data_IF_001649865696
#
_entry.id   IF_001649865696
#
_cell.length_a   1.000
_cell.length_b   1.000
_cell.length_c   1.000
_cell.angle_alpha   90.00
_cell.angle_beta   90.00
_cell.angle_gamma   90.00
#
_symmetry.space_group_name_H-M   'P 1'
#
loop_
_entity.id
_entity.type
_entity.pdbx_description
1 polymer ?
#
# COMPACT_ATOMS: atom_id res chain seq x y z
N UNK A 1 18.95 32.77 38.75
CA UNK A 1 19.98 33.06 38.00
C UNK A 1 19.88 34.26 36.99
N UNK A 2 20.27 34.95 36.50
CA UNK A 2 19.95 36.08 35.30
C UNK A 2 20.54 35.15 33.82
N UNK A 3 19.85 35.87 33.13
CA UNK A 3 20.26 35.22 31.40
C UNK A 3 21.36 35.63 31.40
N UNK A 4 22.31 34.66 30.55
CA UNK A 4 23.67 34.61 29.97
C UNK A 4 23.78 35.74 29.20
N UNK A 5 24.86 36.14 28.84
CA UNK A 5 25.38 36.66 27.46
C UNK A 5 24.85 36.03 26.05
N UNK A 6 24.94 34.90 26.19
CA UNK A 6 24.82 33.82 24.91
C UNK A 6 22.67 33.91 25.10
N UNK A 7 22.25 34.04 26.04
CA UNK A 7 20.88 34.13 26.12
C UNK A 7 20.38 35.54 25.33
N UNK A 8 21.26 36.31 25.60
CA UNK A 8 20.51 37.71 24.86
C UNK A 8 21.31 37.87 23.58
N UNK A 9 22.36 37.97 23.30
CA UNK A 9 22.58 37.86 22.16
C UNK A 9 21.75 36.79 20.99
N UNK A 10 21.49 35.74 21.32
CA UNK A 10 20.53 34.81 20.18
C UNK A 10 19.13 35.29 20.50
N UNK A 11 18.63 35.89 21.43
CA UNK A 11 17.29 36.85 21.66
C UNK A 11 17.54 37.64 20.51
N UNK A 12 18.24 38.85 20.80
CA UNK A 12 18.55 39.93 20.04
C UNK A 12 19.05 39.92 18.81
N UNK A 13 19.62 38.97 18.54
CA UNK A 13 19.87 38.45 16.84
C UNK A 13 20.26 37.27 16.34
N UNK A 14 18.31 36.74 16.55
CA UNK A 14 18.18 35.33 16.43
C UNK A 14 18.26 35.03 15.23
N UNK A 15 19.43 34.04 15.11
CA UNK A 15 19.33 32.92 13.77
C UNK A 15 18.29 32.32 13.11
N UNK A 16 18.57 32.07 12.22
CA UNK A 16 17.53 31.12 11.40
C UNK A 16 16.21 31.17 11.18
N UNK A 17 15.48 32.86 11.89
CA UNK A 17 14.25 33.09 11.13
C UNK A 17 13.59 33.00 9.86
N UNK A 18 12.46 32.09 9.56
CA UNK A 18 11.81 32.40 8.51
C UNK A 18 10.87 31.30 8.47
N UNK A 19 10.77 30.85 7.04
CA UNK A 19 10.32 29.58 6.22
C UNK A 19 11.12 29.18 5.36
N UNK A 20 10.70 27.75 4.92
CA UNK A 20 11.24 27.01 3.85
C UNK A 20 10.07 26.64 3.19
N UNK A 21 9.57 27.48 1.54
CA UNK A 21 8.24 26.95 1.19
C UNK A 21 8.08 25.24 0.48
N UNK A 22 9.67 25.27 0.50
CA UNK A 22 9.92 23.61 -0.29
C UNK A 22 10.62 22.38 0.68
N UNK A 23 10.02 23.17 1.96
CA UNK A 23 10.92 21.63 3.28
C UNK A 23 10.14 20.61 3.04
N UNK A 24 11.56 19.50 3.40
CA UNK A 24 11.57 18.28 3.13
C UNK A 24 10.74 17.61 4.77
N UNK A 25 11.04 18.65 5.59
CA UNK A 25 10.62 18.18 6.99
C UNK A 25 9.41 19.25 7.54
N UNK A 26 8.72 19.20 8.29
CA UNK A 26 8.13 20.65 8.99
C UNK A 26 7.28 20.03 10.29
N UNK A 27 8.21 20.52 11.31
CA UNK A 27 7.52 20.47 13.11
C UNK A 27 7.19 21.31 13.60
N UNK A 28 6.31 20.84 14.67
CA UNK A 28 5.59 21.86 15.52
C UNK A 28 5.62 21.51 17.13
N UNK A 29 5.74 22.57 18.09
CA UNK A 29 5.72 22.45 19.36
C UNK A 29 5.02 23.87 19.96
N UNK A 30 5.28 23.26 21.24
CA UNK A 30 4.20 24.79 21.92
C UNK A 30 3.97 23.64 23.40
N UNK A 31 3.66 24.78 24.56
CA UNK A 31 3.90 24.62 25.68
C UNK A 31 2.16 25.08 26.07
N UNK A 32 1.38 24.21 26.81
CA UNK A 32 -0.25 24.80 26.92
C UNK A 32 -0.02 25.70 28.10
N UNK A 33 1.76 25.38 28.92
CA UNK A 33 1.78 26.33 30.15
C UNK A 33 1.63 27.56 30.43
N UNK A 34 2.04 28.09 29.38
CA UNK A 34 2.61 29.77 28.72
C UNK A 34 2.13 30.37 27.31
N UNK A 35 1.61 28.96 27.22
CA UNK A 35 1.29 29.73 25.28
C UNK A 35 2.26 29.74 23.94
N UNK A 36 3.19 29.17 24.49
CA UNK A 36 4.62 29.51 23.67
C UNK A 36 4.35 28.41 21.94
N UNK A 37 4.47 29.01 20.99
CA UNK A 37 4.82 27.79 20.12
C UNK A 37 5.24 28.22 19.14
N UNK A 38 5.81 27.14 18.55
CA UNK A 38 7.23 26.72 17.38
C UNK A 38 6.55 25.62 16.18
N UNK A 39 7.42 26.82 14.66
CA UNK A 39 6.92 25.88 13.60
C UNK A 39 8.44 25.39 13.25
N UNK A 40 9.17 25.00 13.07
CA UNK A 40 10.53 24.56 12.17
C UNK A 40 10.46 23.62 11.13
N UNK A 41 10.99 24.23 9.99
CA UNK A 41 10.99 24.14 8.46
C UNK A 41 12.56 23.18 8.23
N UNK A 42 12.78 21.97 7.71
CA UNK A 42 13.97 21.57 7.42
C UNK A 42 14.45 21.00 5.64
N UNK A 43 15.29 21.35 5.55
CA UNK A 43 15.78 21.06 3.93
C UNK A 43 17.00 20.36 3.97
N UNK A 44 16.70 19.10 3.39
CA UNK A 44 17.72 17.63 3.52
C UNK A 44 18.49 17.40 1.69
N UNK A 45 19.63 17.04 2.85
CA UNK A 45 20.33 16.64 1.36
C UNK A 45 21.81 15.67 1.72
N UNK A 46 21.45 14.48 0.95
CA UNK A 46 21.91 13.23 1.58
C UNK A 46 22.27 12.76 3.10
N UNK A 47 21.41 13.10 3.32
CA UNK A 47 20.56 12.78 5.10
C UNK A 47 21.23 13.92 5.67
N UNK A 48 21.42 15.07 4.95
CA UNK A 48 22.00 16.24 6.35
C UNK A 48 21.40 17.65 6.22
N UNK A 49 21.08 18.31 7.15
CA UNK A 49 20.14 19.19 7.00
C UNK A 49 21.04 20.35 6.53
N UNK A 50 20.76 20.54 5.53
CA UNK A 50 21.42 22.01 4.84
C UNK A 50 21.13 22.95 5.20
N UNK A 51 19.73 23.06 5.43
CA UNK A 51 18.98 24.41 5.88
C UNK A 51 17.89 24.24 6.74
N UNK A 52 17.92 24.34 7.95
CA UNK A 52 16.56 24.44 8.92
C UNK A 52 16.30 26.27 9.09
N UNK A 53 14.82 26.51 9.16
CA UNK A 53 14.00 27.60 9.55
C UNK A 53 13.62 27.74 10.55
N UNK A 54 12.71 28.65 11.69
CA UNK A 54 12.09 28.45 12.47
C UNK A 54 10.97 29.71 12.26
N UNK A 55 9.75 29.69 13.24
CA UNK A 55 8.78 30.79 13.80
C UNK A 55 8.78 30.37 15.05
N UNK A 56 8.82 31.11 15.83
CA UNK A 56 8.53 30.78 17.39
C UNK A 56 7.77 32.71 17.98
N UNK A 57 6.05 32.09 18.55
CA UNK A 57 5.94 32.94 19.25
C UNK A 57 5.84 32.76 20.53
N UNK A 58 6.78 33.51 21.59
CA UNK A 58 7.58 32.96 22.67
C UNK A 58 7.87 33.98 23.40
N UNK A 59 8.05 33.19 24.65
CA UNK A 59 9.44 34.53 25.39
C UNK A 59 11.17 34.70 24.95
N UNK A 60 11.55 35.29 25.65
CA UNK A 60 12.61 35.71 24.95
C UNK A 60 13.58 34.75 25.05
N UNK A 61 13.61 33.82 26.15
CA UNK A 61 14.30 32.26 26.34
C UNK A 61 13.49 31.37 25.43
N UNK A 62 12.68 31.51 24.84
CA UNK A 62 11.95 30.24 23.85
C UNK A 62 12.98 31.12 22.25
N UNK A 63 12.62 32.04 22.01
CA UNK A 63 13.52 32.26 21.15
C UNK A 63 14.88 32.12 21.00
N UNK A 64 15.32 32.51 21.95
CA UNK A 64 17.49 32.31 21.71
C UNK A 64 17.25 30.45 22.12
N UNK A 65 16.55 29.51 22.21
CA UNK A 65 16.67 28.44 22.53
C UNK A 65 16.36 27.92 20.84
N UNK A 66 15.14 28.17 20.41
CA UNK A 66 14.86 27.92 18.67
C UNK A 66 16.33 28.32 18.01
N UNK A 67 16.92 29.68 18.65
CA UNK A 67 18.09 30.32 17.70
C UNK A 67 19.31 29.12 17.75
N UNK A 68 19.28 28.79 18.98
CA UNK A 68 20.84 28.32 18.86
C UNK A 68 20.64 26.56 18.69
N UNK A 69 19.15 26.04 18.67
CA UNK A 69 19.18 24.76 17.91
C UNK A 69 19.01 24.58 16.68
N UNK A 70 18.72 25.35 15.95
CA UNK A 70 18.98 25.89 14.36
C UNK A 70 20.26 25.59 14.16
N UNK A 71 21.36 26.45 14.90
CA UNK A 71 22.83 26.76 14.60
C UNK A 71 23.58 25.09 15.28
N UNK A 72 23.03 24.41 16.57
CA UNK A 72 23.68 23.22 16.80
C UNK A 72 23.48 22.18 15.18
N UNK A 73 22.03 22.21 15.26
CA UNK A 73 21.06 21.33 13.98
C UNK A 73 22.32 21.48 12.22
N UNK A 74 22.34 22.46 12.61
CA UNK A 74 23.05 22.84 10.66
C UNK A 74 24.13 21.89 10.14
N UNK A 75 23.56 21.24 9.60
CA UNK A 75 24.39 20.33 8.90
C UNK A 75 24.63 19.15 9.76
N UNK A 76 24.15 18.88 10.53
CA UNK A 76 23.86 17.27 11.73
C UNK A 76 23.12 16.19 10.43
N UNK A 77 23.41 14.93 10.54
CA UNK A 77 22.89 13.93 10.27
C UNK A 77 21.80 14.16 10.65
N UNK A 78 20.62 13.86 9.54
CA UNK A 78 19.15 13.27 10.41
C UNK A 78 19.11 12.14 11.47
N UNK A 79 19.60 11.57 11.99
CA UNK A 79 19.68 10.71 13.10
C UNK A 79 19.63 11.17 14.28
N UNK A 80 21.70 11.76 13.86
CA UNK A 80 22.00 12.90 14.96
C UNK A 80 21.24 13.84 15.60
N UNK A 81 20.52 14.85 14.63
CA UNK A 81 19.63 15.46 14.92
C UNK A 81 18.20 15.66 15.32
N UNK A 82 18.13 14.00 15.29
CA UNK A 82 17.01 13.54 16.44
C UNK A 82 16.94 13.39 17.49
N UNK A 83 18.12 13.22 17.86
CA UNK A 83 18.92 13.08 19.31
C UNK A 83 19.16 13.91 20.18
N UNK A 84 18.96 15.31 19.36
CA UNK A 84 19.61 16.62 19.92
C UNK A 84 18.75 17.07 21.05
N UNK A 85 18.81 16.77 22.34
CA UNK A 85 18.30 17.32 23.77
C UNK A 85 18.10 18.58 24.44
N UNK A 86 17.13 18.91 25.05
CA UNK A 86 17.15 20.39 25.45
C UNK A 86 17.79 20.35 26.50
N UNK A 87 18.41 19.89 27.06
CA UNK A 87 20.01 20.14 28.06
C UNK A 87 20.88 20.70 27.35
N UNK A 88 21.40 19.34 25.98
CA UNK A 88 22.39 20.44 25.14
C UNK A 88 22.08 21.55 24.74
N UNK A 89 20.72 22.19 23.74
CA UNK A 89 20.23 23.03 23.29
C UNK A 89 20.71 24.42 24.83
N UNK A 90 19.73 24.34 26.15
CA UNK A 90 20.17 24.96 27.27
C UNK A 90 21.73 25.05 27.74
N UNK A 91 22.75 24.28 27.39
CA UNK A 91 24.16 24.12 27.76
C UNK A 91 25.03 24.91 26.59
N UNK A 92 24.37 24.87 25.68
CA UNK A 92 24.60 25.80 24.63
C UNK A 92 25.07 26.91 24.77
N UNK A 93 24.02 27.31 24.96
CA UNK A 93 23.40 28.78 25.91
C UNK A 93 23.98 29.39 27.31
N UNK A 94 24.68 28.10 27.62
CA UNK A 94 25.47 28.53 29.09
C UNK A 94 24.95 28.41 30.37
N UNK A 95 23.72 27.61 29.86
CA UNK A 95 22.23 27.44 31.21
C UNK A 95 21.60 28.10 31.11
N UNK A 96 19.96 27.81 31.37
CA UNK A 96 19.29 28.71 31.75
C UNK A 96 18.69 29.09 33.05
N UNK A 97 17.93 29.77 33.61
CA UNK A 97 16.94 30.07 34.36
C UNK A 97 16.18 29.08 35.06
N UNK A 98 15.91 27.89 36.04
CA UNK A 98 15.38 27.28 36.07
C UNK A 98 13.96 27.01 35.21
N UNK A 99 13.29 27.66 35.90
CA UNK A 99 11.81 28.35 35.55
C UNK A 99 11.79 28.36 33.62
N UNK A 100 12.68 28.43 33.36
CA UNK A 100 13.20 28.76 31.86
C UNK A 100 13.29 27.49 30.86
N UNK A 101 13.77 26.53 31.45
CA UNK A 101 13.89 25.14 30.82
C UNK A 101 13.14 24.37 29.70
N UNK A 102 12.02 24.60 29.84
CA UNK A 102 11.14 24.08 29.22
C UNK A 102 10.85 25.05 28.11
N UNK A 103 11.63 25.91 27.84
CA UNK A 103 11.94 26.66 26.53
C UNK A 103 13.02 25.87 25.26
N UNK A 104 14.15 25.61 26.22
CA UNK A 104 14.95 24.19 25.31
C UNK A 104 14.04 23.03 24.68
N UNK A 105 13.08 22.79 25.65
CA UNK A 105 12.18 21.63 25.41
C UNK A 105 11.02 21.70 23.78
N UNK A 106 10.57 22.63 24.23
CA UNK A 106 10.01 23.52 23.05
C UNK A 106 10.98 23.29 21.76
N UNK A 107 11.90 23.99 21.96
CA UNK A 107 13.06 24.03 20.91
C UNK A 107 13.65 22.66 20.23
N UNK A 108 13.59 21.89 20.92
CA UNK A 108 14.60 20.19 20.88
C UNK A 108 13.21 19.39 20.18
N UNK A 109 11.77 19.83 20.63
CA UNK A 109 10.63 18.96 20.22
C UNK A 109 10.10 19.36 18.49
N UNK A 110 10.34 20.71 18.47
CA UNK A 110 9.72 21.30 17.31
C UNK A 110 10.94 20.45 16.20
N UNK A 111 12.31 20.61 16.44
CA UNK A 111 13.12 19.79 15.27
C UNK A 111 13.12 18.35 15.37
N UNK A 112 12.69 17.45 16.42
CA UNK A 112 12.27 16.01 16.63
C UNK A 112 10.87 16.38 15.56
N UNK A 113 9.93 16.63 15.80
CA UNK A 113 9.04 16.64 15.34
C UNK A 113 9.10 16.60 13.52
N UNK A 114 10.05 17.97 13.09
CA UNK A 114 10.03 18.07 11.68
C UNK A 114 11.13 16.80 11.26
N UNK A 115 12.07 16.21 11.59
CA UNK A 115 12.62 14.96 11.89
C UNK A 115 11.78 13.67 11.21
N UNK A 116 11.08 13.71 12.31
CA UNK A 116 10.09 12.21 12.34
C UNK A 116 8.99 13.06 10.69
N UNK A 117 8.64 14.05 10.35
CA UNK A 117 7.61 14.45 9.32
C UNK A 117 9.07 14.40 8.58
N UNK A 118 10.30 14.32 8.10
CA UNK A 118 10.96 13.91 6.97
C UNK A 118 11.12 12.30 7.02
N UNK A 119 11.19 11.62 7.98
CA UNK A 119 11.66 10.15 8.16
C UNK A 119 10.53 10.07 7.14
N UNK A 120 8.58 10.08 8.08
CA UNK A 120 7.60 9.56 7.17
C UNK A 120 7.70 9.84 5.95
N UNK A 121 7.80 11.21 5.11
CA UNK A 121 7.81 11.35 3.73
C UNK A 121 9.19 10.77 2.88
N UNK A 122 10.53 10.57 3.58
CA UNK A 122 11.00 10.22 2.81
C UNK A 122 11.24 8.09 2.70
N UNK A 123 10.75 7.47 3.68
CA UNK A 123 10.16 6.42 3.73
C UNK A 123 9.03 6.69 2.70
N UNK A 124 8.36 7.11 2.59
CA UNK A 124 7.72 7.13 1.25
C UNK A 124 7.84 6.94 0.36
N UNK A 125 8.83 8.38 -0.15
CA UNK A 125 9.66 8.85 -1.54
C UNK A 125 10.40 7.34 -2.61
N UNK A 126 11.30 6.33 -1.19
CA UNK A 126 12.25 5.08 -1.39
C UNK A 126 11.22 4.08 -1.73
N UNK A 127 9.96 4.21 -1.55
CA UNK A 127 9.45 2.88 -1.58
C UNK A 127 9.54 2.55 -3.71
N UNK A 128 9.86 1.23 -3.63
CA UNK A 128 9.88 0.40 -4.75
C UNK A 128 9.00 -0.46 -4.88
N UNK A 129 8.00 -0.80 -5.67
CA UNK A 129 7.24 -2.14 -5.38
C UNK A 129 7.81 -2.81 -7.26
N UNK A 130 7.67 -4.15 -6.93
CA UNK A 130 8.23 -5.00 -8.37
C UNK A 130 7.06 -6.57 -8.06
N UNK A 131 6.29 -6.30 -9.20
CA UNK A 131 5.02 -7.33 -9.48
C UNK A 131 5.63 -8.13 -10.77
N UNK A 132 5.52 -9.17 -10.33
CA UNK A 132 6.01 -10.17 -10.99
C UNK A 132 4.42 -11.59 -11.41
N UNK A 133 4.71 -11.59 -12.38
CA UNK A 133 3.18 -12.26 -12.96
C UNK A 133 3.82 -13.77 -13.09
N UNK A 134 3.45 -14.25 -11.94
CA UNK A 134 3.57 -16.27 -12.32
C UNK A 134 2.71 -16.47 -12.84
N UNK A 135 1.55 -16.40 -13.15
CA UNK A 135 0.65 -17.22 -13.57
C UNK A 135 -0.22 -16.29 -14.52
N UNK A 136 -0.93 -16.72 -15.54
CA UNK A 136 -2.04 -15.82 -16.27
C UNK A 136 -2.38 -17.08 -17.49
N UNK A 137 -3.58 -16.12 -17.93
CA UNK A 137 -4.00 -17.05 -19.51
C UNK A 137 -3.38 -16.88 -20.54
N UNK A 138 -2.38 -16.29 -20.24
CA UNK A 138 -0.94 -15.82 -21.23
C UNK A 138 0.41 -16.18 -20.71
N UNK A 139 1.31 -16.47 -21.22
CA UNK A 139 2.62 -16.55 -21.32
C UNK A 139 4.02 -15.88 -22.29
N UNK A 140 4.86 -15.72 -21.71
CA UNK A 140 6.11 -14.96 -22.34
C UNK A 140 6.64 -16.43 -22.94
N UNK A 141 7.74 -16.31 -23.56
CA UNK A 141 8.45 -17.39 -24.01
C UNK A 141 9.28 -18.13 -23.15
N UNK A 142 8.64 -19.34 -22.75
CA UNK A 142 9.92 -20.39 -22.29
C UNK A 142 9.13 -20.56 -21.02
N UNK A 143 7.99 -20.43 -20.49
CA UNK A 143 6.97 -19.85 -19.49
C UNK A 143 5.69 -21.01 -20.16
N UNK A 144 4.70 -21.41 -19.12
CA UNK A 144 3.49 -21.93 -19.53
C UNK A 144 2.48 -21.12 -18.51
N UNK A 145 1.52 -21.74 -19.86
CA UNK A 145 0.39 -20.39 -19.11
C UNK A 145 -1.23 -21.75 -18.75
N UNK A 146 -2.01 -20.91 -17.37
CA UNK A 146 -3.14 -21.61 -17.42
C UNK A 146 -4.11 -20.55 -16.94
N UNK A 147 -5.58 -20.69 -17.39
CA UNK A 147 -6.99 -20.63 -16.96
C UNK A 147 -6.46 -20.17 -15.37
N UNK A 148 -5.85 -18.86 -14.55
CA UNK A 148 -5.62 -18.51 -13.63
C UNK A 148 -5.15 -17.26 -13.21
N UNK A 149 -4.02 -16.67 -12.34
CA UNK A 149 -3.71 -15.68 -11.82
C UNK A 149 -2.64 -15.96 -10.77
N UNK A 150 -1.75 -15.49 -10.47
CA UNK A 150 -0.81 -15.17 -8.93
C UNK A 150 0.05 -14.29 -9.79
N UNK A 151 0.52 -13.41 -8.38
CA UNK A 151 1.62 -12.42 -9.11
C UNK A 151 2.50 -12.72 -7.53
N UNK A 152 3.79 -12.67 -7.78
CA UNK A 152 4.68 -12.01 -6.54
C UNK A 152 4.98 -10.65 -6.59
N UNK A 153 5.08 -10.06 -5.60
CA UNK A 153 5.00 -8.54 -5.34
C UNK A 153 6.14 -8.65 -3.86
N UNK A 154 7.21 -7.76 -4.37
CA UNK A 154 8.03 -7.31 -3.26
C UNK A 154 8.35 -5.83 -2.90
N UNK A 155 7.81 -5.65 -2.01
CA UNK A 155 7.79 -4.58 -1.38
C UNK A 155 8.43 -4.02 -0.04
N UNK A 156 8.85 -3.30 0.03
CA UNK A 156 10.08 -2.29 1.40
C UNK A 156 10.79 -4.09 1.98
N UNK A 157 11.05 -4.67 1.28
CA UNK A 157 11.51 -6.20 1.95
C UNK A 157 10.61 -7.35 2.47
N UNK A 158 9.83 -6.99 2.14
CA UNK A 158 8.65 -7.78 1.52
C UNK A 158 8.07 -8.48 0.83
N UNK A 159 7.70 -9.99 0.61
CA UNK A 159 7.12 -11.11 -0.13
C UNK A 159 5.73 -10.97 -0.03
N UNK A 160 5.15 -11.08 -1.17
CA UNK A 160 3.74 -11.04 -0.85
C UNK A 160 3.13 -12.13 -2.27
N UNK A 161 2.67 -13.32 -2.12
CA UNK A 161 1.86 -13.93 -3.17
C UNK A 161 0.52 -13.60 -3.12
N UNK A 162 -0.25 -12.93 -4.20
CA UNK A 162 -1.33 -12.74 -4.01
C UNK A 162 -2.11 -13.59 -5.44
N UNK A 163 -3.11 -14.60 -5.07
CA UNK A 163 -3.16 -15.64 -5.78
C UNK A 163 -2.41 -16.45 -5.95
N UNK A 164 -3.01 -17.71 -6.39
CA UNK A 164 -2.06 -18.76 -6.23
C UNK A 164 -2.22 -19.60 -7.70
N UNK A 165 -3.20 -19.12 -8.74
CA UNK A 165 -3.56 -20.21 -9.98
C UNK A 165 -4.24 -21.12 -9.93
N UNK A 166 -4.47 -22.05 -10.73
CA UNK A 166 -4.79 -23.49 -10.95
C UNK A 166 -4.69 -24.33 -10.05
N UNK A 167 -2.78 -24.45 -10.70
CA UNK A 167 -2.54 -25.52 -10.28
C UNK A 167 -0.64 -25.41 -9.53
N UNK A 168 -0.14 -26.66 -9.71
CA UNK A 168 1.42 -26.28 -9.46
C UNK A 168 1.80 -25.56 -10.61
N UNK A 169 1.26 -25.17 -11.25
CA UNK A 169 2.05 -24.57 -12.77
C UNK A 169 2.84 -23.27 -11.71
N UNK A 170 2.31 -22.31 -10.78
CA UNK A 170 2.81 -21.36 -10.09
C UNK A 170 3.94 -21.54 -9.14
N UNK A 171 4.52 -22.70 -9.36
CA UNK A 171 5.70 -22.98 -8.86
C UNK A 171 6.98 -23.48 -9.45
N UNK A 172 6.36 -23.92 -10.80
CA UNK A 172 7.16 -24.22 -11.82
C UNK A 172 7.83 -22.86 -13.04
N UNK A 173 6.52 -21.99 -12.64
CA UNK A 173 7.19 -20.42 -13.28
C UNK A 173 8.11 -19.75 -12.31
N UNK A 174 7.45 -19.94 -11.02
CA UNK A 174 8.30 -19.14 -9.93
C UNK A 174 10.35 -19.89 -10.51
N UNK A 175 10.35 -21.06 -10.50
CA UNK A 175 11.65 -21.35 -10.45
C UNK A 175 11.88 -20.99 -11.44
N UNK A 176 11.60 -20.93 -13.09
CA UNK A 176 11.85 -20.19 -14.09
C UNK A 176 12.44 -19.31 -14.12
N UNK A 177 11.74 -18.20 -13.19
CA UNK A 177 11.63 -16.82 -13.08
C UNK A 177 12.79 -16.51 -11.93
N UNK A 178 13.28 -17.44 -10.91
CA UNK A 178 14.22 -17.36 -10.31
C UNK A 178 13.38 -16.38 -8.64
N UNK A 179 12.48 -16.69 -8.74
CA UNK A 179 11.05 -16.39 -7.41
C UNK A 179 11.87 -17.39 -6.89
N UNK A 180 11.97 -17.43 -5.55
CA UNK A 180 12.33 -18.36 -4.22
C UNK A 180 10.69 -18.15 -3.39
N UNK A 181 9.90 -18.91 -3.94
CA UNK A 181 8.42 -19.21 -3.33
C UNK A 181 8.74 -19.11 -1.74
N UNK A 182 9.75 -20.02 -1.23
CA UNK A 182 10.01 -20.21 0.04
C UNK A 182 10.30 -19.06 1.20
N UNK A 183 10.88 -17.49 0.68
CA UNK A 183 10.81 -16.29 1.64
C UNK A 183 9.31 -15.39 1.49
N UNK A 184 7.86 -16.21 0.95
CA UNK A 184 6.71 -15.74 0.93
C UNK A 184 6.31 -15.37 2.80
N UNK A 185 6.42 -14.49 3.04
CA UNK A 185 6.07 -13.57 4.03
C UNK A 185 4.30 -13.88 4.36
N UNK A 186 3.50 -13.38 3.38
CA UNK A 186 2.15 -13.62 3.43
C UNK A 186 1.25 -14.19 1.91
N UNK A 187 0.53 -14.90 2.12
CA UNK A 187 -0.40 -15.60 0.93
C UNK A 187 -1.51 -14.68 1.17
N UNK A 188 -1.71 -14.07 0.48
CA UNK A 188 -3.01 -13.51 -0.20
C UNK A 188 -4.33 -13.80 -1.40
N UNK A 189 -5.32 -14.21 -0.58
CA UNK A 189 -6.67 -14.88 -1.56
C UNK A 189 -7.28 -13.40 -1.76
N UNK A 190 -7.32 -13.10 -3.35
CA UNK A 190 -8.84 -12.56 -3.79
C UNK A 190 -10.25 -12.67 -3.74
N UNK A 191 -10.12 -14.26 -3.98
CA UNK A 191 -11.58 -14.83 -3.81
C UNK A 191 -11.53 -16.40 -3.65
N UNK A 192 -12.32 -17.18 -3.69
CA UNK A 192 -12.66 -18.72 -3.61
C UNK A 192 -12.37 -19.35 -4.69
N UNK A 193 -12.43 -19.08 -5.94
CA UNK A 193 -12.53 -19.76 -7.32
C UNK A 193 -11.15 -20.25 -7.44
N UNK A 194 -11.49 -21.69 -7.85
CA UNK A 194 -10.13 -22.77 -8.16
C UNK A 194 -8.95 -22.19 -9.31
N UNK A 195 -9.14 -21.24 -9.45
CA UNK A 195 -8.08 -20.52 -10.50
C UNK A 195 -7.17 -19.28 -9.84
N UNK A 196 -7.59 -19.40 -9.10
CA UNK A 196 -6.54 -18.06 -7.87
C UNK A 196 -6.61 -18.72 -7.06
N UNK A 197 -6.84 -20.27 -6.20
CA UNK A 197 -6.46 -20.84 -5.27
C UNK A 197 -5.77 -22.16 -5.05
N UNK A 198 -5.82 -22.80 -6.71
CA UNK A 198 -5.67 -23.99 -6.92
C UNK A 198 -4.14 -24.30 -6.52
N UNK A 199 -3.13 -23.32 -6.38
CA UNK A 199 -2.17 -23.72 -6.46
C UNK A 199 -1.33 -23.43 -4.91
N UNK A 200 -2.46 -23.29 -4.14
CA UNK A 200 -2.06 -22.88 -2.70
C UNK A 200 -1.71 -23.92 -1.95
N UNK A 201 -1.72 -25.43 -2.17
CA UNK A 201 -1.35 -26.38 -1.34
C UNK A 201 0.36 -26.20 -1.86
N UNK A 202 0.81 -25.94 -2.91
CA UNK A 202 1.72 -25.58 -3.74
C UNK A 202 2.76 -24.79 -3.10
N UNK A 203 2.06 -24.07 -2.82
CA UNK A 203 2.77 -22.49 -2.14
C UNK A 203 2.99 -22.67 -0.86
N UNK A 204 1.97 -23.65 -0.06
CA UNK A 204 2.41 -23.75 1.55
C UNK A 204 3.20 -24.82 1.99
N UNK A 205 3.77 -26.07 1.15
CA UNK A 205 4.83 -26.60 1.20
C UNK A 205 5.80 -26.10 1.06
N UNK A 206 6.02 -24.77 0.19
CA UNK A 206 7.42 -24.17 -0.19
C UNK A 206 7.52 -23.24 0.90
N UNK A 207 6.17 -22.29 1.50
CA UNK A 207 6.12 -21.68 2.43
C UNK A 207 5.28 -21.77 3.61
N UNK A 208 6.22 -22.92 4.68
CA UNK A 208 4.89 -23.37 5.63
C UNK A 208 4.35 -22.50 6.60
N UNK A 209 5.00 -21.19 6.98
CA UNK A 209 5.44 -20.56 7.68
C UNK A 209 4.48 -19.16 7.32
N UNK A 210 4.18 -18.42 6.04
CA UNK A 210 3.72 -17.88 5.54
C UNK A 210 2.66 -17.19 6.14
N UNK A 211 1.59 -16.20 6.41
CA UNK A 211 0.46 -15.64 6.87
C UNK A 211 -0.37 -15.73 5.84
N UNK A 212 -1.47 -16.35 5.92
CA UNK A 212 -2.55 -16.44 4.72
C UNK A 212 -3.84 -15.76 4.92
N UNK A 213 -3.93 -14.81 4.14
CA UNK A 213 -5.08 -13.94 4.30
C UNK A 213 -6.06 -14.29 3.47
N UNK A 214 -7.27 -14.21 3.88
CA UNK A 214 -8.46 -14.25 2.73
C UNK A 214 -10.21 -14.58 4.17
N UNK A 215 -10.81 -13.75 2.88
CA UNK A 215 -12.24 -13.90 3.48
C UNK A 215 -12.49 -15.38 3.81
N UNK A 216 -13.51 -15.98 4.96
CA UNK A 216 -13.69 -16.32 5.61
C UNK A 216 -14.67 -17.56 4.54
N UNK A 217 -15.31 -16.67 3.37
CA UNK A 217 -16.32 -17.29 2.56
C UNK A 217 -15.23 -17.91 1.45
N UNK A 218 -13.98 -18.08 1.46
CA UNK A 218 -13.66 -18.28 0.16
C UNK A 218 -13.15 -20.06 0.02
N UNK A 219 -13.45 -20.47 1.14
CA UNK A 219 -13.69 -21.92 0.52
C UNK A 219 -14.99 -22.35 0.91
N UNK A 220 -15.71 -21.34 0.84
CA UNK A 220 -17.60 -22.02 0.01
C UNK A 220 -17.30 -22.54 -0.79
N UNK A 221 -17.92 -24.00 -0.89
CA UNK A 221 -18.50 -24.61 -2.11
C UNK A 221 -19.33 -24.14 -3.34
N UNK A 222 -18.90 -23.53 -4.58
CA UNK A 222 -19.49 -22.52 -5.42
C UNK A 222 -19.87 -23.83 -6.92
N UNK A 223 -20.55 -23.31 -7.54
CA UNK A 223 -20.68 -23.47 -8.90
C UNK A 223 -21.19 -22.37 -9.81
N UNK A 224 -20.48 -22.93 -11.01
CA UNK A 224 -21.14 -21.76 -12.44
C UNK A 224 -21.90 -22.84 -13.25
N UNK A 225 -22.44 -22.08 -13.84
CA UNK A 225 -23.79 -22.67 -15.07
C UNK A 225 -23.76 -22.03 -16.38
N UNK A 226 -23.24 -22.39 -17.69
CA UNK A 226 -23.56 -22.04 -18.67
C UNK A 226 -24.59 -22.49 -19.44
N UNK A 227 -25.87 -21.80 -20.22
CA UNK A 227 -26.95 -22.21 -20.80
C UNK A 227 -27.12 -23.54 -20.99
N UNK A 228 -26.22 -24.43 -21.92
CA UNK A 228 -26.17 -25.76 -22.09
C UNK A 228 -25.59 -26.77 -21.91
N UNK A 229 -24.72 -26.20 -20.13
CA UNK A 229 -24.09 -27.53 -19.85
C UNK A 229 -24.26 -27.57 -18.50
N UNK A 230 -24.48 -28.68 -17.77
CA UNK A 230 -24.41 -28.74 -16.45
C UNK A 230 -23.64 -27.78 -15.58
N UNK A 231 -24.12 -27.68 -14.24
CA UNK A 231 -23.42 -27.05 -13.30
C UNK A 231 -21.83 -27.24 -13.09
N UNK A 232 -20.90 -26.83 -12.98
CA UNK A 232 -19.56 -27.43 -12.99
C UNK A 232 -19.06 -26.69 -11.60
N UNK A 233 -18.34 -27.11 -10.65
CA UNK A 233 -17.21 -26.71 -9.27
C UNK A 233 -16.12 -25.83 -9.53
N UNK A 234 -16.66 -24.62 -9.26
CA UNK A 234 -15.82 -23.46 -9.56
C UNK A 234 -15.14 -22.80 -8.08
N UNK A 235 -15.38 -23.45 -7.22
CA UNK A 235 -14.72 -23.03 -5.88
C UNK A 235 -12.94 -24.00 -5.84
N UNK A 236 -12.54 -23.38 -4.47
CA UNK A 236 -11.68 -24.23 -3.97
C UNK A 236 -10.95 -25.38 -3.84
N UNK A 237 -10.10 -25.87 -4.51
CA UNK A 237 -10.03 -27.54 -4.46
C UNK A 237 -9.64 -28.02 -3.18
N UNK A 238 -10.45 -29.06 -2.93
CA UNK A 238 -10.77 -29.82 -1.54
C UNK A 238 -8.78 -29.84 -1.15
N UNK A 239 -8.23 -30.42 -1.49
CA UNK A 239 -6.98 -30.34 -1.17
C UNK A 239 -6.50 -29.02 -0.57
N UNK A 240 -6.79 -28.19 -1.15
CA UNK A 240 -6.62 -26.91 -0.51
C UNK A 240 -6.80 -25.98 0.26
N UNK A 241 -8.33 -26.77 0.66
CA UNK A 241 -9.02 -26.47 1.11
C UNK A 241 -8.33 -27.00 2.82
N UNK A 242 -8.11 -28.19 2.74
CA UNK A 242 -7.53 -29.31 3.91
C UNK A 242 -5.93 -28.16 4.42
N UNK A 243 -5.42 -28.19 3.43
CA UNK A 243 -3.55 -27.42 3.88
C UNK A 243 -4.56 -26.03 4.34
N UNK A 244 -5.27 -25.45 4.05
CA UNK A 244 -5.98 -24.10 5.12
C UNK A 244 -6.27 -24.79 5.92
N UNK A 245 -6.57 -25.42 6.37
CA UNK A 245 -7.64 -26.31 7.70
C UNK A 245 -6.20 -26.63 8.38
N UNK A 246 -5.18 -26.84 8.39
CA UNK A 246 -4.11 -27.61 8.60
C UNK A 246 -3.66 -26.26 9.38
N UNK A 247 -3.11 -25.18 8.42
CA UNK A 247 -2.74 -23.76 8.74
C UNK A 247 -3.37 -23.14 10.05
N UNK A 248 -4.71 -23.06 10.23
CA UNK A 248 -5.48 -22.75 11.28
C UNK A 248 -5.17 -22.88 12.26
N UNK A 249 -4.69 -23.86 12.84
CA UNK A 249 -4.15 -24.62 14.40
C UNK A 249 -2.37 -23.92 14.52
N UNK A 250 -2.08 -23.40 13.38
CA UNK A 250 -0.60 -22.86 13.65
C UNK A 250 -0.83 -21.47 14.08
N UNK A 251 -1.55 -20.46 13.45
CA UNK A 251 -1.81 -19.47 13.97
C UNK A 251 -1.52 -18.78 12.30
N UNK A 252 -1.82 -19.06 11.59
CA UNK A 252 -0.95 -18.63 10.26
C UNK A 252 -2.22 -18.14 9.55
N UNK A 253 -3.37 -18.32 9.82
CA UNK A 253 -4.42 -18.13 8.86
C UNK A 253 -5.26 -16.51 9.30
N UNK A 254 -5.66 -15.67 8.80
CA UNK A 254 -6.07 -14.09 8.86
C UNK A 254 -7.31 -13.91 8.36
N UNK A 255 -8.40 -13.99 8.57
CA UNK A 255 -9.68 -13.69 8.52
C UNK A 255 -10.18 -12.38 7.71
N UNK A 256 -10.56 -11.89 6.50
CA UNK A 256 -10.52 -10.44 6.17
C UNK A 256 -12.22 -10.23 5.94
N UNK A 257 -13.09 -10.66 6.73
CA UNK A 257 -14.29 -9.95 6.79
C UNK A 257 -14.56 -8.27 6.97
N UNK A 258 -13.11 -7.85 6.72
CA UNK A 258 -12.84 -6.28 7.25
C UNK A 258 -11.76 -6.01 6.28
N UNK A 259 -12.13 -4.75 6.27
CA UNK A 259 -10.23 -4.53 5.17
C UNK A 259 -9.11 -4.55 6.50
N UNK A 260 -7.88 -5.15 6.17
CA UNK A 260 -6.99 -5.40 7.40
C UNK A 260 -5.88 -4.90 6.49
N UNK A 261 -5.02 -4.10 7.09
CA UNK A 261 -3.78 -3.60 7.15
C UNK A 261 -2.59 -5.37 7.21
N UNK A 262 -1.86 -5.60 6.32
CA UNK A 262 -0.90 -6.22 6.38
C UNK A 262 0.60 -5.71 6.68
N UNK A 263 0.91 -4.86 6.26
CA UNK A 263 2.30 -4.40 6.44
C UNK A 263 2.34 -2.82 6.62
N UNK A 264 2.86 -1.83 7.11
CA UNK A 264 3.21 -0.44 6.77
C UNK A 264 3.00 -0.07 5.13
N UNK A 265 1.81 0.25 4.68
CA UNK A 265 1.41 0.96 3.28
C UNK A 265 0.74 -0.01 2.49
N UNK A 266 0.49 -1.60 3.02
CA UNK A 266 -0.52 -2.73 2.40
C UNK A 266 -1.32 -2.76 3.31
N UNK A 267 -2.15 -3.18 2.22
CA UNK A 267 -3.83 -3.31 3.26
C UNK A 267 -4.88 -4.36 2.09
N UNK A 268 -5.52 -5.51 2.39
CA UNK A 268 -6.73 -5.82 1.89
C UNK A 268 -7.71 -5.37 1.89
N UNK A 269 -9.10 -4.91 1.09
CA UNK A 269 -10.06 -4.42 1.24
C UNK A 269 -11.10 -4.64 2.31
N UNK A 270 -11.14 -6.29 2.26
CA UNK A 270 -11.96 -7.39 2.82
C UNK A 270 -13.68 -7.32 1.97
N UNK A 271 -14.57 -7.68 1.80
CA UNK A 271 -15.81 -7.04 0.99
C UNK A 271 -15.57 -6.06 0.96
N UNK A 272 -15.77 -6.11 -0.90
CA UNK A 272 -15.96 -4.65 -1.10
C UNK A 272 -17.52 -4.12 -1.78
N UNK A 273 -17.73 -2.83 -0.97
CA UNK A 273 -19.64 -3.18 -1.53
C UNK A 273 -19.99 -2.20 -2.54
N UNK A 274 -20.63 -3.46 -3.03
CA UNK A 274 -21.48 -3.68 -4.30
C UNK A 274 -22.51 -2.02 -4.46
N UNK A 275 -22.25 -0.67 -5.26
CA UNK A 275 -22.76 0.57 -5.34
C UNK A 275 -23.42 0.77 -5.87
N UNK A 276 -22.54 0.25 -7.17
CA UNK A 276 -22.94 0.43 -8.94
C UNK A 276 -23.92 -0.36 -9.27
N UNK A 277 -25.08 -0.11 -9.46
CA UNK A 277 -25.75 -1.26 -10.01
C UNK A 277 -25.48 -1.47 -11.60
N UNK A 278 -24.87 -1.50 -12.00
CA UNK A 278 -23.85 -1.27 -13.73
C UNK A 278 -23.07 -2.74 -13.55
N UNK A 279 -22.63 -2.75 -12.04
CA UNK A 279 -21.81 -4.22 -12.00
C UNK A 279 -22.24 -5.29 -11.15
N UNK A 280 -22.30 -6.17 -12.15
CA UNK A 280 -21.93 -7.70 -11.71
C UNK A 280 -21.42 -8.59 -11.44
N UNK A 281 -21.43 -9.62 -11.01
CA UNK A 281 -20.31 -10.54 -10.49
C UNK A 281 -19.68 -11.39 -11.80
N UNK A 282 -19.81 -10.95 -12.97
CA UNK A 282 -19.25 -11.23 -14.74
C UNK A 282 -19.71 -12.71 -14.66
N UNK A 283 -20.31 -13.20 -14.30
CA UNK A 283 -20.65 -14.35 -14.40
C UNK A 283 -22.44 -14.96 -13.85
N UNK A 284 -22.74 -16.51 -14.25
CA UNK A 284 -23.81 -16.97 -13.70
C UNK A 284 -23.38 -18.34 -12.40
N UNK A 285 -22.57 -18.05 -11.38
CA UNK A 285 -22.17 -18.58 -9.70
C UNK A 285 -23.45 -18.37 -9.26
N UNK A 286 -23.10 -19.77 -8.31
CA UNK A 286 -24.10 -20.27 -7.43
C UNK A 286 -23.54 -20.99 -6.09
N UNK A 287 -24.13 -20.81 -5.10
CA UNK A 287 -23.45 -21.91 -3.94
C UNK A 287 -24.51 -22.94 -3.67
N UNK A 288 -25.17 -23.55 -4.90
CA UNK A 288 -25.60 -24.89 -4.93
C UNK A 288 -25.66 -25.54 -6.27
N UNK A 289 -25.74 -26.77 -6.00
CA UNK A 289 -25.59 -27.38 -7.91
C UNK A 289 -26.62 -26.95 -8.53
N UNK A 290 -27.91 -27.30 -7.77
CA UNK A 290 -29.07 -27.02 -8.85
C UNK A 290 -29.48 -25.46 -9.08
N UNK A 291 -28.57 -24.85 -9.02
CA UNK A 291 -28.44 -23.24 -8.94
C UNK A 291 -29.51 -22.21 -9.05
N UNK A 292 -29.52 -22.47 -7.63
CA UNK A 292 -30.91 -21.68 -7.41
C UNK A 292 -30.82 -20.24 -6.01
N UNK A 293 -29.75 -20.84 -5.70
CA UNK A 293 -29.07 -19.81 -5.04
C UNK A 293 -27.50 -18.72 -5.70
N UNK A 294 -28.02 -17.67 -6.35
CA UNK A 294 -27.35 -17.17 -6.80
C UNK A 294 -25.49 -16.35 -5.86
N UNK A 295 -24.52 -16.69 -6.60
CA UNK A 295 -23.41 -16.32 -5.38
C UNK A 295 -23.13 -14.95 -5.96
N UNK A 296 -22.84 -13.96 -4.45
CA UNK A 296 -22.50 -12.73 -4.69
C UNK A 296 -21.04 -12.71 -5.12
N UNK A 297 -20.08 -13.47 -4.67
CA UNK A 297 -18.81 -13.67 -4.34
C UNK A 297 -18.71 -12.24 -3.19
N UNK A 298 -19.22 -12.13 -1.86
CA UNK A 298 -18.77 -12.00 -1.11
C UNK A 298 -17.54 -11.64 -0.65
N UNK A 299 -16.61 -12.54 -1.02
CA UNK A 299 -15.14 -13.01 -0.55
C UNK A 299 -14.51 -12.16 -1.15
N UNK A 300 -14.85 -11.54 -2.34
CA UNK A 300 -14.22 -10.73 -3.46
C UNK A 300 -13.15 -9.18 -2.86
N UNK A 301 -11.84 -9.17 -2.70
CA UNK A 301 -11.26 -8.47 -2.01
C UNK A 301 -9.87 -7.79 -3.38
N UNK A 302 -9.87 -6.91 -2.82
CA UNK A 302 -8.40 -6.16 -3.60
C UNK A 302 -7.36 -5.88 -2.94
N UNK A 303 -6.01 -6.12 -3.20
CA UNK A 303 -4.72 -5.45 -2.60
C UNK A 303 -4.49 -4.02 -2.70
N UNK A 304 -4.62 -3.51 -1.99
CA UNK A 304 -3.57 -2.11 -2.00
C UNK A 304 -2.51 -2.07 -1.77
N UNK A 305 -2.02 -1.01 -2.50
CA UNK A 305 -0.36 -0.84 -2.00
C UNK A 305 -0.15 0.76 -1.89
N UNK A 306 0.34 1.69 -1.13
CA UNK A 306 0.54 2.85 -0.68
C UNK A 306 2.12 3.33 -1.54
N UNK A 307 1.90 3.81 -2.80
CA UNK A 307 3.27 4.34 -2.97
C UNK A 307 3.35 5.80 -3.70
N UNK A 308 4.84 6.21 -3.58
CA UNK A 308 4.65 8.10 -3.75
C UNK A 308 3.93 8.40 -4.36
N UNK A 309 3.82 7.88 -5.73
CA UNK A 309 2.79 7.91 -7.34
C UNK A 309 1.62 8.06 -7.22
N UNK A 310 1.10 7.66 -5.85
CA UNK A 310 -0.58 7.14 -5.70
C UNK A 310 -0.86 5.55 -5.02
N UNK A 311 -1.97 5.28 -5.20
CA UNK A 311 -2.54 4.04 -4.81
C UNK A 311 -1.89 3.27 -6.08
N UNK A 312 -1.51 2.01 -5.34
CA UNK A 312 -1.41 0.42 -6.51
C UNK A 312 -2.74 -0.07 -5.95
N UNK A 313 -3.45 -0.92 -6.72
CA UNK A 313 -4.62 -1.62 -6.91
C UNK A 313 -4.54 -2.87 -7.09
N UNK A 314 -4.00 -4.01 -7.36
CA UNK A 314 -4.25 -4.91 -7.35
C UNK A 314 -5.67 -6.03 -7.16
N UNK A 315 -6.37 -6.71 -8.49
CA UNK A 315 -7.17 -7.01 -8.86
C UNK A 315 -6.86 -8.22 -8.76
N UNK A 316 -7.36 -9.60 -8.54
CA UNK A 316 -7.88 -10.83 -8.68
C UNK A 316 -8.71 -10.99 -9.93
N UNK A 317 -9.88 -10.98 -9.95
CA UNK A 317 -10.93 -11.13 -10.65
C UNK A 317 -11.88 -9.63 -10.58
N UNK A 318 -12.11 -8.77 -9.39
CA UNK A 318 -12.89 -7.75 -9.32
C UNK A 318 -14.30 -8.32 -9.41
N UNK A 319 -15.07 -9.15 -9.05
CA UNK A 319 -15.85 -9.52 -8.94
C UNK A 319 -17.44 -8.69 -8.41
N UNK A 320 -16.58 -7.79 -7.44
CA UNK A 320 -17.57 -6.89 -7.02
C UNK A 320 -16.99 -5.43 -8.21
N UNK A 321 -16.57 -5.44 -9.00
CA UNK A 321 -16.79 -4.83 -10.34
C UNK A 321 -15.51 -3.33 -10.22
N UNK A 322 -15.07 -3.30 -10.99
CA UNK A 322 -13.60 -2.04 -11.02
C UNK A 322 -13.89 -1.07 -10.52
N UNK A 323 -15.36 -0.86 -10.72
CA UNK A 323 -15.99 0.93 -10.06
C UNK A 323 -15.73 0.80 -8.88
N UNK A 324 -16.64 -0.10 -8.26
CA UNK A 324 -16.80 -0.18 -6.56
C UNK A 324 -15.62 -0.24 -6.03
N UNK A 325 -14.78 -1.12 -6.34
CA UNK A 325 -13.06 -1.04 -5.81
C UNK A 325 -12.71 -0.13 -5.80
N UNK A 326 -12.29 0.28 -6.76
CA UNK A 326 -11.45 1.71 -6.97
C UNK A 326 -12.56 3.01 -5.89
N UNK A 327 -13.59 3.09 -5.80
CA UNK A 327 -14.33 4.29 -5.01
C UNK A 327 -14.49 3.48 -3.34
N UNK A 328 -14.25 2.49 -3.41
CA UNK A 328 -13.46 2.01 -1.90
C UNK A 328 -12.24 2.14 -1.64
N UNK A 329 -11.20 1.82 -2.58
CA UNK A 329 -10.03 2.15 -2.42
C UNK A 329 -9.78 3.41 -2.05
N UNK A 330 -10.22 4.43 -2.75
CA UNK A 330 -10.20 5.62 -2.49
C UNK A 330 -10.33 5.94 -1.04
N UNK A 331 -11.48 5.45 -0.27
CA UNK A 331 -12.33 5.69 0.99
C UNK A 331 -11.31 5.17 2.00
N UNK A 332 -10.73 4.09 1.47
CA UNK A 332 -9.86 3.55 2.64
C UNK A 332 -8.34 4.26 2.61
N UNK A 333 -8.19 4.81 1.39
CA UNK A 333 -6.54 5.27 1.51
C UNK A 333 -6.59 6.83 1.97
N UNK A 334 -7.83 7.15 1.70
CA UNK A 334 -7.56 8.70 1.69
C UNK A 334 -7.59 9.31 0.33
N UNK A 335 -6.61 8.43 -0.76
CA UNK A 335 -6.23 8.80 -1.48
C UNK A 335 -7.02 8.69 -3.23
N UNK A 336 -7.33 10.00 -3.81
CA UNK A 336 -8.29 9.93 -5.05
C UNK A 336 -7.34 9.55 -6.09
N UNK A 337 -5.98 9.47 -6.45
CA UNK A 337 -5.26 9.58 -7.09
C UNK A 337 -5.17 7.72 -7.40
N UNK A 338 -5.30 6.73 -8.15
CA UNK A 338 -4.61 6.03 -8.38
C UNK A 338 -3.61 6.02 -9.24
N UNK A 339 -2.11 5.21 -8.85
CA UNK A 339 -1.42 5.26 -9.71
C UNK A 339 -1.09 3.61 -10.89
N UNK A 340 -1.53 2.98 -10.42
CA UNK A 340 -2.09 2.00 -10.67
C UNK A 340 -2.97 0.96 -10.71
N UNK A 341 -3.49 0.29 -12.03
CA UNK A 341 -4.62 -0.57 -11.52
C UNK A 341 -4.27 -2.04 -12.13
N UNK A 342 -3.73 -3.53 -11.59
CA UNK A 342 -2.94 -4.29 -12.25
C UNK A 342 -3.74 -5.59 -12.51
N UNK A 343 -4.35 -6.12 -13.02
CA UNK A 343 -4.84 -7.38 -12.45
C UNK A 343 -6.51 -8.13 -13.24
N UNK A 344 -6.78 -8.46 -13.15
CA UNK A 344 -8.44 -8.97 -13.53
C UNK A 344 -9.12 -8.21 -13.77
N UNK A 345 -10.26 -7.71 -14.71
CA UNK A 345 -11.27 -7.01 -14.60
C UNK A 345 -12.75 -7.83 -14.92
N UNK A 346 -12.37 -8.89 -15.13
CA UNK A 346 -13.74 -9.77 -15.40
C UNK A 346 -14.78 -8.89 -15.95
N UNK A 347 -14.25 -8.94 -17.29
CA UNK A 347 -14.79 -7.79 -18.05
C UNK A 347 -14.84 -9.23 -19.69
N UNK A 348 -14.79 -10.09 -19.34
CA UNK A 348 -15.12 -10.82 -20.79
C UNK A 348 -16.59 -10.98 -21.49
N UNK A 349 -17.61 -10.61 -20.34
CA UNK A 349 -18.71 -11.18 -20.49
C UNK A 349 -19.52 -9.66 -20.42
N UNK A 350 -18.55 -8.97 -20.20
CA UNK A 350 -19.50 -7.40 -19.64
C UNK A 350 -19.97 -6.50 -20.88
N UNK A 351 -21.68 -5.91 -20.42
CA UNK A 351 -22.02 -5.21 -21.78
C UNK A 351 -21.14 -3.86 -21.83
N UNK A 352 -21.25 -3.65 -22.73
CA UNK A 352 -20.12 -2.25 -23.62
C UNK A 352 -20.80 -0.76 -22.28
N UNK A 353 -22.20 -1.04 -21.68
CA UNK A 353 -22.15 0.02 -20.85
C UNK A 353 -21.10 -0.15 -19.37
N UNK A 354 -20.94 -1.31 -19.25
CA UNK A 354 -19.86 -1.85 -18.13
C UNK A 354 -18.77 -1.16 -18.31
N UNK A 355 -18.30 -1.70 -19.50
CA UNK A 355 -16.73 -1.64 -19.86
C UNK A 355 -16.39 0.24 -19.82
N UNK A 356 -18.05 0.82 -20.67
CA UNK A 356 -17.41 2.28 -20.95
C UNK A 356 -17.64 2.79 -19.57
N UNK A 357 -18.28 2.61 -18.58
CA UNK A 357 -17.74 2.88 -17.39
C UNK A 357 -16.63 3.03 -16.56
N UNK A 358 -15.94 1.57 -16.76
CA UNK A 358 -14.63 1.58 -16.12
C UNK A 358 -13.71 2.02 -16.68
N UNK A 359 -13.77 2.21 -17.83
CA UNK A 359 -12.66 3.42 -18.52
C UNK A 359 -12.72 4.97 -18.47
N UNK A 360 -14.24 5.50 -17.63
CA UNK A 360 -14.47 6.87 -17.62
C UNK A 360 -13.92 6.69 -16.13
N UNK A 361 -13.93 5.48 -14.95
CA UNK A 361 -13.97 5.39 -13.91
C UNK A 361 -12.06 5.73 -13.60
N UNK A 362 -11.78 4.79 -14.81
CA UNK A 362 -10.16 5.16 -14.52
C UNK A 362 -9.51 6.03 -14.80
N UNK A 363 -10.39 6.85 -15.91
CA UNK A 363 -10.22 8.11 -16.37
C UNK A 363 -10.08 9.01 -14.80
N UNK A 364 -11.34 8.68 -14.64
CA UNK A 364 -11.44 9.96 -13.11
C UNK A 364 -10.46 9.80 -11.98
N UNK A 365 -10.29 8.72 -11.64
CA UNK A 365 -9.07 7.95 -10.62
C UNK A 365 -7.70 8.83 -11.22
N UNK A 366 -7.54 9.26 -12.14
CA UNK A 366 -6.03 9.36 -13.02
C UNK A 366 -5.20 8.29 -13.13
N UNK A 367 -5.60 6.91 -13.11
CA UNK A 367 -4.80 6.20 -13.47
C UNK A 367 -3.87 5.90 -14.52
N UNK A 368 -2.52 5.84 -14.03
CA UNK A 368 -1.37 6.19 -14.90
C UNK A 368 -0.67 4.74 -15.44
N UNK A 369 -0.87 3.52 -15.01
CA UNK A 369 -0.74 2.64 -15.29
C UNK A 369 -1.76 1.13 -15.35
N UNK A 370 -2.25 0.67 -16.41
CA UNK A 370 -3.38 -0.16 -16.29
C UNK A 370 -2.84 -1.13 -17.09
N UNK A 371 -2.92 -2.39 -16.50
CA UNK A 371 -2.48 -3.77 -16.58
C UNK A 371 -2.99 -4.79 -16.58
N UNK A 372 -3.95 -4.71 -17.02
CA UNK A 372 -5.33 -5.67 -17.60
C UNK A 372 -4.90 -7.78 -17.89
N UNK A 373 -5.12 -8.16 -16.75
CA UNK A 373 -4.66 -9.61 -16.81
C UNK A 373 -6.18 -10.66 -16.68
N UNK A 374 -5.89 -11.68 -17.11
CA UNK A 374 -6.61 -12.85 -16.94
C UNK A 374 -8.05 -12.89 -17.43
N UNK A 375 -8.90 -12.45 -16.52
CA UNK A 375 -10.52 -12.64 -17.02
C UNK A 375 -10.80 -11.52 -17.90
N UNK A 376 -10.36 -10.36 -18.06
CA UNK A 376 -10.22 -9.22 -18.91
C UNK A 376 -11.41 -9.59 -20.04
N UNK A 377 -10.56 -10.49 -20.93
CA UNK A 377 -10.82 -10.54 -22.11
C UNK A 377 -11.25 -9.24 -23.36
N UNK A 378 -11.17 -10.08 -24.40
CA UNK A 378 -10.32 -9.21 -25.53
C UNK A 378 -11.12 -8.09 -26.02
N UNK A 379 -12.54 -8.22 -26.22
CA UNK A 379 -13.48 -6.91 -26.52
C UNK A 379 -13.00 -5.58 -25.06
N UNK A 380 -12.92 -6.05 -24.04
CA UNK A 380 -12.57 -4.69 -22.79
C UNK A 380 -11.15 -4.61 -23.28
N UNK A 381 -9.90 -5.76 -23.41
CA UNK A 381 -8.45 -5.57 -23.32
C UNK A 381 -8.79 -4.51 -25.10
N UNK A 382 -8.98 -4.27 -26.13
CA UNK A 382 -9.24 -3.49 -27.03
C UNK A 382 -9.74 -2.05 -26.85
N UNK A 383 -10.90 -1.59 -25.97
CA UNK A 383 -11.38 -0.48 -25.88
C UNK A 383 -9.96 0.14 -24.98
N UNK A 384 -9.65 -0.51 -23.43
CA UNK A 384 -8.96 -0.44 -22.69
C UNK A 384 -7.22 0.60 -23.67
N UNK A 385 -7.31 -0.59 -24.43
CA UNK A 385 -5.79 0.18 -25.09
C UNK A 385 -6.19 1.09 -26.03
N UNK A 386 -7.69 1.14 -26.39
CA UNK A 386 -7.65 2.61 -27.16
C UNK A 386 -7.94 3.82 -26.30
N UNK A 387 -8.55 3.46 -25.46
CA UNK A 387 -8.70 4.79 -24.29
C UNK A 387 -7.25 5.19 -23.66
N UNK A 388 -6.44 4.43 -23.31
CA UNK A 388 -5.25 4.41 -22.54
C UNK A 388 -3.75 3.54 -23.22
N UNK A 389 -3.28 4.17 -24.74
CA UNK A 389 -2.77 3.88 -25.24
C UNK A 389 -1.07 3.55 -24.90
N UNK A 390 -0.95 4.91 -23.95
CA UNK A 390 0.46 5.13 -23.38
C UNK A 390 0.46 4.44 -21.49
N UNK A 391 -0.94 4.43 -21.11
CA UNK A 391 -0.92 3.69 -19.99
C UNK A 391 -1.06 2.57 -19.86
N UNK A 392 -1.09 1.61 -20.99
CA UNK A 392 -1.34 0.10 -20.98
C UNK A 392 -0.44 -0.85 -21.24
N UNK A 393 -0.18 -1.85 -20.43
CA UNK A 393 0.81 -2.86 -20.86
C UNK A 393 -0.12 -3.79 -20.95
N UNK A 394 0.66 -5.29 -21.54
CA UNK A 394 0.48 -6.49 -21.19
C UNK A 394 0.71 -7.14 -20.28
N UNK A 395 0.02 -8.25 -19.76
CA UNK A 395 0.01 -9.18 -18.18
C UNK A 395 0.41 -10.81 -18.64
N UNK A 396 1.33 -10.77 -19.17
CA UNK A 396 1.50 -12.25 -19.96
C UNK A 396 2.01 -13.27 -18.59
N UNK A 397 2.46 -14.28 -17.79
CA UNK A 397 3.35 -14.86 -17.12
C UNK A 397 4.83 -14.59 -17.49
N UNK A 398 5.46 -14.35 -16.78
CA UNK A 398 6.76 -13.68 -16.59
C UNK A 398 6.89 -12.17 -17.05
N UNK A 399 6.05 -11.33 -17.00
CA UNK A 399 5.83 -9.92 -17.15
C UNK A 399 6.27 -9.15 -15.16
N UNK A 400 7.64 -8.61 -15.96
CA UNK A 400 7.45 -8.01 -14.42
C UNK A 400 7.39 -6.36 -14.33
N UNK A 401 6.93 -5.82 -13.14
CA UNK A 401 6.53 -4.31 -13.37
C UNK A 401 6.97 -3.49 -12.47
N UNK A 402 7.81 -2.81 -12.49
CA UNK A 402 8.36 -1.68 -11.43
C UNK A 402 7.73 -0.84 -11.36
N UNK A 403 7.13 0.02 -10.11
CA UNK A 403 6.02 0.62 -10.10
C UNK A 403 6.80 1.83 -8.73
#
# INVERSE_FOLDING_TARGET
MQYTDKVLEHFTHPRNIGEILDADGVGNAGSPECGDTLRVWIKIADEHLVNIKYRVFGCPAAVACCSMMTELAMGMHVDEAAELTDDQVAEALGGLPEQKYHCSNIAASGLYDAIMSYALKSHRKNKTMTLTVLVDNTAAEGLSSEHGLSFWIEYNGKHILFDTGQSDLLVHNAKKLNVDLSQTDAILLSHGHYDHTGGLKAALEKAPDAMIYLHPDAAKIRYSRKPEKPPHPVSMPQACCQSLSEAVPKGNVVYTDKPQRIYPGVMLTGPIPRVMNYEDTGGAFYDDFECTLPDRIVDDQALLIEMPQGLVVVLGCAHSGVVNTLRYAAKLSGQEQVYAVVGGMHLLNASDKRIEKTIEALKEYGVQKITPAHCTGDKAVEKLKKAFPEQYSICPAGKQIDL
#
